data_IF_186601436213
#
_entry.id   IF_186601436213
#
_cell.length_a   1.000
_cell.length_b   1.000
_cell.length_c   1.000
_cell.angle_alpha   90.00
_cell.angle_beta   90.00
_cell.angle_gamma   90.00
#
_symmetry.space_group_name_H-M   'P 1'
#
loop_
_entity.id
_entity.type
_entity.pdbx_description
1 polymer ?
#
# COMPACT_ATOMS: atom_id res chain seq x y z
N UNK A 1 -10.44 26.69 50.95
CA UNK A 1 -10.52 25.72 50.07
C UNK A 1 -11.42 26.23 49.33
N UNK A 2 -10.45 25.76 47.76
CA UNK A 2 -11.45 26.42 46.90
C UNK A 2 -10.44 25.20 45.83
N UNK A 3 -11.47 24.86 45.04
CA UNK A 3 -10.51 23.54 43.79
C UNK A 3 -11.16 24.02 42.86
N UNK A 4 -10.09 24.73 41.75
CA UNK A 4 -10.47 25.41 40.46
C UNK A 4 -10.24 24.09 39.33
N UNK A 5 -11.53 23.37 39.08
CA UNK A 5 -11.26 22.51 38.48
C UNK A 5 -11.20 22.55 36.57
N UNK A 6 -9.55 22.12 36.40
CA UNK A 6 -8.88 22.06 35.47
C UNK A 6 -10.04 21.28 34.27
N UNK A 7 -10.98 21.67 33.72
CA UNK A 7 -11.57 21.35 32.67
C UNK A 7 -11.44 21.22 31.10
N UNK A 8 -11.18 19.93 30.63
CA UNK A 8 -10.13 19.79 29.29
C UNK A 8 -10.94 20.81 27.72
N UNK A 9 -10.18 21.26 27.69
CA UNK A 9 -11.21 22.01 26.30
C UNK A 9 -10.41 20.85 25.12
N UNK A 10 -11.91 20.57 24.55
CA UNK A 10 -11.22 19.94 23.21
C UNK A 10 -11.36 20.81 22.07
N UNK A 11 -9.81 20.81 21.63
CA UNK A 11 -9.42 21.03 20.58
C UNK A 11 -9.97 20.01 18.95
N UNK A 12 -10.64 20.77 18.63
CA UNK A 12 -11.60 20.04 17.32
C UNK A 12 -10.59 20.05 16.27
N UNK A 13 -9.67 19.37 15.59
CA UNK A 13 -8.80 19.38 13.76
C UNK A 13 -10.09 19.35 13.46
N UNK A 14 -9.45 20.95 12.45
CA UNK A 14 -10.52 20.94 11.44
C UNK A 14 -9.22 20.43 10.06
N UNK A 15 -9.88 20.41 9.24
CA UNK A 15 -9.12 19.76 8.09
C UNK A 15 -8.98 21.53 7.08
N UNK A 16 -8.80 21.72 6.31
CA UNK A 16 -8.06 22.77 5.55
C UNK A 16 -8.02 22.79 4.38
N UNK A 17 -8.63 23.51 2.91
CA UNK A 17 -8.13 22.86 1.79
C UNK A 17 -8.58 24.46 1.09
N UNK A 18 -7.50 24.93 0.21
CA UNK A 18 -7.17 25.84 -0.89
C UNK A 18 -7.60 27.47 -0.33
N UNK A 19 -6.79 28.01 -0.68
CA UNK A 19 -6.39 29.92 -1.09
C UNK A 19 -7.90 30.69 -1.02
N UNK A 20 -8.37 30.33 0.33
CA UNK A 20 -9.23 32.00 0.37
C UNK A 20 -8.54 31.91 2.37
N UNK A 21 -7.91 32.71 2.33
CA UNK A 21 -7.15 33.28 3.52
C UNK A 21 -8.25 33.33 4.49
N UNK A 22 -8.34 32.09 5.40
CA UNK A 22 -9.54 32.04 5.82
C UNK A 22 -9.06 32.06 7.16
N UNK A 23 -10.08 33.00 8.30
CA UNK A 23 -9.73 33.47 9.35
C UNK A 23 -9.76 32.26 10.44
N UNK A 24 -9.84 30.86 10.07
CA UNK A 24 -9.33 29.68 10.16
C UNK A 24 -8.10 29.88 10.37
N UNK A 25 -7.00 29.96 9.67
CA UNK A 25 -5.65 30.02 10.15
C UNK A 25 -5.51 30.95 11.11
N UNK A 26 -5.97 32.04 11.87
CA UNK A 26 -5.38 33.06 12.55
C UNK A 26 -5.44 31.64 14.24
N UNK A 27 -6.27 30.95 14.30
CA UNK A 27 -6.38 30.05 15.84
C UNK A 27 -6.05 28.82 15.07
N UNK A 28 -4.73 29.01 13.96
CA UNK A 28 -4.35 27.06 14.31
C UNK A 28 -2.72 27.77 14.84
N UNK A 29 -2.46 27.05 15.79
CA UNK A 29 -0.73 26.55 16.75
C UNK A 29 -0.30 25.42 16.20
N UNK A 30 -0.91 24.66 15.11
CA UNK A 30 -0.18 23.56 14.96
C UNK A 30 -0.57 23.08 13.49
N UNK A 31 0.00 22.79 12.55
CA UNK A 31 -0.18 21.83 11.51
C UNK A 31 0.76 20.49 11.44
N UNK A 32 0.49 19.57 11.17
CA UNK A 32 1.15 18.40 10.53
C UNK A 32 0.47 17.97 9.50
N UNK A 33 2.06 17.74 9.04
CA UNK A 33 2.49 17.56 7.44
C UNK A 33 2.60 15.99 8.09
N UNK A 34 2.20 15.22 7.00
CA UNK A 34 1.96 13.41 6.97
C UNK A 34 2.71 13.39 5.51
N UNK A 35 3.57 12.17 5.48
CA UNK A 35 4.47 11.33 4.59
C UNK A 35 5.22 12.95 3.59
N UNK A 36 5.88 13.15 4.40
CA UNK A 36 6.66 14.03 4.24
C UNK A 36 7.92 13.97 3.25
N UNK A 37 8.24 12.81 2.95
CA UNK A 37 8.74 12.44 1.59
C UNK A 37 8.39 12.38 0.45
N UNK A 38 7.28 12.89 0.30
CA UNK A 38 6.51 13.06 -1.00
C UNK A 38 7.15 14.76 -1.26
N UNK A 39 8.14 15.56 -0.61
CA UNK A 39 8.75 16.84 -1.20
C UNK A 39 9.69 16.57 -2.14
N UNK A 40 9.92 15.31 -2.17
CA UNK A 40 10.68 14.82 -3.69
C UNK A 40 9.73 14.65 -4.56
N UNK A 41 8.80 14.19 -4.83
CA UNK A 41 7.83 14.20 -5.81
C UNK A 41 7.50 15.67 -7.01
N UNK A 42 8.33 15.13 -7.82
CA UNK A 42 8.37 16.31 -9.20
C UNK A 42 7.16 17.27 -9.33
N UNK A 43 5.93 16.68 -9.31
CA UNK A 43 4.82 17.26 -9.69
C UNK A 43 3.85 17.33 -8.32
N UNK A 44 4.38 16.99 -7.18
CA UNK A 44 3.65 17.72 -5.52
C UNK A 44 4.43 18.18 -4.91
N UNK A 45 5.79 18.20 -5.19
CA UNK A 45 6.68 18.83 -3.98
C UNK A 45 6.80 19.98 -3.62
N UNK A 46 6.43 21.11 -4.80
CA UNK A 46 6.34 22.62 -4.91
C UNK A 46 5.29 22.89 -3.93
N UNK A 47 4.27 22.51 -3.86
CA UNK A 47 2.86 22.69 -3.51
C UNK A 47 3.08 22.61 -1.85
N UNK A 48 3.95 21.13 -1.31
CA UNK A 48 4.43 21.64 0.23
C UNK A 48 5.46 22.21 0.48
N UNK A 49 6.85 22.81 -0.38
CA UNK A 49 7.48 23.92 -0.22
C UNK A 49 6.58 25.40 0.25
N UNK A 50 5.69 25.47 -0.66
CA UNK A 50 4.46 26.80 -0.69
C UNK A 50 4.49 27.35 0.49
N UNK A 51 3.47 25.67 0.97
CA UNK A 51 2.78 25.67 1.88
C UNK A 51 3.38 25.77 3.30
N UNK A 52 4.99 25.13 3.71
CA UNK A 52 5.84 25.22 4.56
C UNK A 52 6.31 27.15 4.48
N UNK A 53 6.50 27.73 3.37
CA UNK A 53 7.04 28.81 3.31
C UNK A 53 5.68 30.01 3.53
N UNK A 54 4.38 29.83 3.51
CA UNK A 54 3.12 30.93 3.15
C UNK A 54 2.97 30.50 4.91
N UNK A 55 3.23 29.31 6.07
CA UNK A 55 2.60 29.50 7.01
C UNK A 55 2.82 30.35 7.38
N UNK A 56 1.48 31.29 8.67
CA UNK A 56 2.17 31.89 9.25
C UNK A 56 3.35 31.75 10.76
N UNK A 57 3.82 32.86 11.38
CA UNK A 57 4.96 32.10 12.13
C UNK A 57 4.24 32.16 13.38
N UNK A 58 3.45 32.49 13.68
CA UNK A 58 3.11 31.77 15.00
C UNK A 58 2.58 30.26 14.77
N UNK A 59 2.60 29.66 13.94
CA UNK A 59 1.81 28.16 13.73
C UNK A 59 2.99 27.38 13.75
N UNK A 60 3.46 26.37 14.70
CA UNK A 60 4.59 24.99 14.95
C UNK A 60 3.75 24.05 13.36
N UNK A 61 5.35 23.39 13.64
CA UNK A 61 5.34 22.42 12.28
C UNK A 61 5.59 21.07 12.99
N UNK A 62 5.09 20.08 12.54
CA UNK A 62 4.92 18.37 13.08
C UNK A 62 5.13 17.68 11.60
N UNK A 63 6.23 17.33 11.71
CA UNK A 63 6.31 16.74 10.22
C UNK A 63 6.35 14.78 11.00
N UNK A 64 6.00 14.63 9.82
CA UNK A 64 5.95 12.71 9.90
C UNK A 64 6.28 12.26 8.92
N UNK A 65 6.88 11.42 8.56
CA UNK A 65 7.53 10.92 7.55
C UNK A 65 8.04 9.56 7.42
N UNK A 66 8.39 8.68 6.16
CA UNK A 66 9.41 7.47 5.83
C UNK A 66 10.60 7.61 6.54
N UNK A 67 11.26 6.79 6.65
CA UNK A 67 12.89 6.85 6.34
C UNK A 67 13.17 8.37 5.52
N UNK A 68 13.40 9.08 5.31
CA UNK A 68 14.33 10.25 4.49
C UNK A 68 15.67 10.10 4.78
N UNK A 69 16.71 10.03 3.64
CA UNK A 69 18.01 9.93 3.66
C UNK A 69 18.64 11.34 4.35
N UNK A 70 18.06 12.44 3.88
CA UNK A 70 18.61 13.46 3.81
C UNK A 70 17.70 14.64 5.15
N UNK A 71 16.87 13.81 6.04
CA UNK A 71 16.24 14.27 6.59
C UNK A 71 16.31 15.53 7.79
N UNK A 72 17.96 15.83 8.14
CA UNK A 72 18.56 16.88 8.78
C UNK A 72 18.88 18.20 7.95
N UNK A 73 19.09 18.22 6.69
CA UNK A 73 19.25 19.07 5.94
C UNK A 73 17.84 19.80 5.93
N UNK A 74 16.38 18.63 5.58
CA UNK A 74 15.53 19.62 5.08
C UNK A 74 15.14 20.36 6.58
N UNK A 75 15.37 19.87 8.15
CA UNK A 75 14.93 20.57 8.97
C UNK A 75 15.60 21.80 8.76
N UNK A 76 17.22 21.57 8.45
CA UNK A 76 17.65 23.16 8.60
C UNK A 76 17.14 23.92 7.91
N UNK A 77 16.32 23.52 6.42
CA UNK A 77 16.09 24.49 5.69
C UNK A 77 14.54 25.04 6.50
N UNK A 78 13.77 23.91 6.54
CA UNK A 78 12.56 24.85 7.39
C UNK A 78 12.58 25.53 8.76
N UNK A 79 13.55 25.19 9.46
CA UNK A 79 14.21 26.11 10.36
C UNK A 79 14.66 27.63 10.47
N UNK A 80 15.96 27.74 9.30
CA UNK A 80 15.68 28.61 8.36
C UNK A 80 14.81 29.90 7.69
N UNK A 81 14.22 28.90 7.12
CA UNK A 81 12.71 29.55 6.57
C UNK A 81 11.70 30.31 7.55
N UNK A 82 11.52 29.27 8.60
CA UNK A 82 10.89 29.61 10.12
C UNK A 82 11.47 30.66 11.21
N UNK A 83 12.54 30.47 11.06
CA UNK A 83 13.16 31.21 11.52
C UNK A 83 13.07 30.48 13.53
N UNK A 84 12.75 28.74 13.76
CA UNK A 84 12.49 28.02 14.57
C UNK A 84 13.34 27.04 15.06
N UNK A 85 13.63 26.61 15.67
CA UNK A 85 14.38 25.59 16.24
C UNK A 85 13.75 23.91 15.36
N UNK A 86 14.19 22.99 14.86
CA UNK A 86 13.03 22.22 14.48
C UNK A 86 14.39 20.99 15.10
N UNK A 87 13.87 20.16 15.59
CA UNK A 87 15.05 18.64 16.26
C UNK A 87 13.96 17.74 14.97
N UNK A 88 14.66 17.07 14.33
CA UNK A 88 15.07 15.50 13.86
C UNK A 88 14.77 14.53 15.09
N UNK A 89 13.54 13.36 14.94
CA UNK A 89 13.57 12.42 15.25
C UNK A 89 13.47 11.22 14.36
N UNK A 90 14.20 10.36 14.79
CA UNK A 90 14.42 8.82 13.94
C UNK A 90 14.78 7.82 14.34
N UNK A 91 14.07 6.44 13.94
CA UNK A 91 14.91 5.33 14.67
C UNK A 91 15.27 4.69 13.01
N UNK A 92 16.54 3.75 13.17
CA UNK A 92 16.44 3.05 12.29
C UNK A 92 15.78 1.64 12.19
N UNK A 93 15.72 1.32 13.46
CA UNK A 93 15.10 0.12 13.53
C UNK A 93 13.24 -0.29 13.59
N UNK A 94 12.74 -0.99 12.39
CA UNK A 94 11.88 -1.21 12.66
C UNK A 94 10.93 -2.07 13.72
N UNK A 95 10.05 -1.64 14.12
CA UNK A 95 8.94 -2.00 14.87
C UNK A 95 8.78 -3.84 14.46
N UNK A 96 8.42 -4.19 13.57
CA UNK A 96 8.08 -5.82 13.03
C UNK A 96 9.36 -6.10 12.04
N UNK A 97 10.00 -6.36 12.29
CA UNK A 97 10.94 -6.58 10.92
C UNK A 97 10.47 -7.46 9.86
N UNK A 98 11.25 -7.35 8.24
CA UNK A 98 10.98 -7.61 7.68
C UNK A 98 12.02 -8.80 6.98
N UNK A 99 11.04 -10.42 6.75
CA UNK A 99 11.82 -10.95 6.17
C UNK A 99 11.58 -10.91 4.43
N UNK A 100 13.02 -11.35 3.74
CA UNK A 100 12.33 -10.95 1.97
C UNK A 100 12.78 -12.27 1.36
N UNK A 101 11.95 -12.08 0.31
CA UNK A 101 12.26 -13.69 -0.07
C UNK A 101 12.27 -13.90 -1.71
N UNK A 102 12.41 -14.85 -2.84
CA UNK A 102 11.83 -14.59 -4.04
C UNK A 102 10.88 -16.04 -4.03
N UNK A 103 9.90 -16.35 -4.61
CA UNK A 103 9.24 -17.25 -4.87
C UNK A 103 9.45 -17.83 -5.87
N UNK A 104 9.86 -19.14 -6.44
CA UNK A 104 10.19 -19.75 -7.68
C UNK A 104 10.07 -21.08 -7.40
N UNK A 105 9.68 -21.29 -8.88
CA UNK A 105 8.70 -23.13 -9.07
C UNK A 105 8.62 -23.83 -7.67
N UNK A 106 7.40 -22.62 -6.96
CA UNK A 106 6.20 -23.02 -5.68
C UNK A 106 7.18 -23.31 -4.05
N UNK A 107 8.36 -22.57 -4.19
CA UNK A 107 9.42 -22.62 -2.84
C UNK A 107 9.74 -21.13 -2.67
N UNK A 108 9.84 -20.83 -1.41
CA UNK A 108 10.07 -19.28 -1.00
C UNK A 108 11.46 -19.54 -0.62
N UNK A 109 12.54 -18.63 -0.99
CA UNK A 109 14.06 -18.38 -1.03
C UNK A 109 14.19 -17.44 -0.31
N UNK A 110 14.91 -17.22 0.70
CA UNK A 110 15.05 -16.00 1.32
C UNK A 110 16.38 -15.48 0.80
N UNK A 111 16.02 -14.11 0.33
CA UNK A 111 17.00 -13.54 -0.27
C UNK A 111 18.12 -12.27 0.90
N UNK A 112 17.47 -12.32 2.04
CA UNK A 112 17.64 -11.37 2.94
C UNK A 112 17.83 -11.49 4.28
N UNK A 113 18.96 -12.27 4.62
CA UNK A 113 19.39 -13.10 6.14
C UNK A 113 20.02 -11.99 6.90
N UNK A 114 19.74 -11.25 8.41
CA UNK A 114 20.10 -10.91 9.01
C UNK A 114 21.11 -9.27 8.23
N UNK A 115 20.14 -8.96 7.60
CA UNK A 115 20.24 -7.55 6.92
C UNK A 115 21.22 -7.89 5.42
N UNK A 116 22.05 -9.05 5.59
CA UNK A 116 22.78 -9.24 4.10
C UNK A 116 22.35 -10.12 3.19
N UNK A 117 22.72 -9.53 1.75
CA UNK A 117 21.56 -9.65 0.66
C UNK A 117 22.53 -11.48 0.30
N UNK A 118 21.36 -12.52 0.36
CA UNK A 118 22.11 -14.06 -0.07
C UNK A 118 22.50 -14.39 -1.37
N UNK A 119 23.54 -13.30 -1.53
CA UNK A 119 23.65 -12.96 -3.34
C UNK A 119 23.81 -14.72 -3.97
N UNK A 120 24.39 -15.76 -3.33
CA UNK A 120 24.73 -17.04 -3.60
C UNK A 120 22.95 -17.73 -4.22
N UNK A 121 22.34 -17.26 -3.38
CA UNK A 121 20.88 -18.32 -3.65
C UNK A 121 20.23 -17.19 -4.49
N UNK A 122 20.16 -16.05 -4.78
CA UNK A 122 19.97 -15.05 -5.84
C UNK A 122 21.11 -15.41 -7.11
N UNK A 123 21.80 -15.55 -7.18
CA UNK A 123 22.52 -16.14 -8.48
C UNK A 123 22.16 -17.76 -8.96
N UNK A 124 21.89 -18.22 -8.10
CA UNK A 124 21.57 -19.80 -8.51
C UNK A 124 20.06 -19.76 -9.28
N UNK A 125 19.13 -19.07 -8.69
CA UNK A 125 17.86 -19.16 -9.07
C UNK A 125 18.07 -18.07 -10.18
N UNK A 126 18.49 -16.91 -10.72
CA UNK A 126 18.79 -16.22 -11.76
C UNK A 126 19.61 -16.70 -13.14
N UNK A 127 20.46 -17.52 -12.33
CA UNK A 127 20.82 -18.58 -13.78
C UNK A 127 20.11 -19.29 -14.04
N UNK A 128 20.05 -20.55 -13.42
CA UNK A 128 18.51 -21.35 -13.68
C UNK A 128 17.68 -20.70 -14.69
N UNK A 129 17.15 -19.43 -14.21
CA UNK A 129 16.31 -18.85 -15.31
C UNK A 129 16.72 -18.92 -16.45
N UNK A 130 17.99 -18.20 -16.67
CA UNK A 130 18.65 -17.88 -17.43
C UNK A 130 18.23 -18.89 -18.55
N UNK A 131 19.41 -20.03 -18.34
CA UNK A 131 19.09 -21.49 -19.28
C UNK A 131 18.18 -21.30 -19.35
N UNK A 132 17.06 -21.90 -18.91
CA UNK A 132 15.81 -22.05 -18.98
C UNK A 132 15.34 -21.29 -20.00
N UNK A 133 15.49 -20.04 -20.38
CA UNK A 133 15.19 -19.24 -21.16
C UNK A 133 15.83 -18.96 -22.35
N UNK A 134 17.34 -19.16 -22.25
CA UNK A 134 17.70 -19.65 -23.69
C UNK A 134 17.52 -21.15 -24.42
N UNK A 135 16.96 -22.28 -23.94
CA UNK A 135 17.00 -23.17 -24.23
C UNK A 135 15.65 -22.77 -25.20
N UNK A 136 14.95 -21.90 -25.18
CA UNK A 136 13.68 -22.05 -25.43
C UNK A 136 13.60 -20.37 -26.58
N UNK A 137 14.00 -20.15 -27.69
CA UNK A 137 13.80 -19.10 -27.82
C UNK A 137 12.52 -18.62 -28.81
N UNK A 138 12.41 -19.22 -29.57
CA UNK A 138 10.92 -19.62 -30.81
C UNK A 138 9.57 -19.40 -29.85
N UNK A 139 9.19 -18.88 -28.94
CA UNK A 139 8.37 -18.82 -27.92
C UNK A 139 7.17 -17.96 -28.33
N UNK A 140 7.51 -17.16 -29.13
CA UNK A 140 6.86 -15.63 -28.79
C UNK A 140 5.30 -15.64 -29.55
N UNK A 141 4.62 -16.21 -29.91
CA UNK A 141 3.29 -16.46 -30.62
C UNK A 141 2.71 -17.40 -30.35
N UNK A 142 2.78 -19.14 -29.94
CA UNK A 142 2.07 -20.15 -29.77
C UNK A 142 2.07 -20.28 -28.46
N UNK A 143 2.08 -19.67 -27.15
CA UNK A 143 2.26 -19.79 -26.03
C UNK A 143 1.73 -18.94 -24.73
N UNK A 144 0.85 -18.15 -25.74
CA UNK A 144 0.05 -17.00 -24.35
C UNK A 144 -0.66 -17.91 -23.44
N UNK A 145 -1.28 -18.93 -24.48
CA UNK A 145 -2.57 -19.37 -23.48
C UNK A 145 -1.88 -20.55 -22.45
N UNK A 146 -0.01 -21.19 -22.69
CA UNK A 146 0.36 -22.54 -21.71
C UNK A 146 0.64 -21.17 -20.99
N UNK A 147 1.28 -19.89 -21.00
CA UNK A 147 1.66 -19.03 -20.29
C UNK A 147 0.80 -18.49 -18.91
N UNK A 148 -0.32 -18.06 -19.42
CA UNK A 148 -1.48 -17.82 -18.63
C UNK A 148 -1.96 -19.18 -17.84
N UNK A 149 -2.18 -20.41 -18.11
CA UNK A 149 -2.25 -21.16 -17.53
C UNK A 149 -1.20 -21.83 -16.37
N UNK A 150 -0.13 -21.53 -17.01
CA UNK A 150 0.96 -21.50 -15.65
C UNK A 150 1.23 -20.40 -14.88
N UNK A 151 0.79 -19.13 -15.34
CA UNK A 151 0.63 -18.27 -14.03
C UNK A 151 -0.94 -18.02 -13.27
N UNK A 152 -1.78 -18.53 -13.75
CA UNK A 152 -2.61 -19.27 -13.26
C UNK A 152 -2.88 -20.01 -12.06
N UNK A 153 -1.76 -21.39 -12.22
CA UNK A 153 -1.32 -22.22 -11.34
C UNK A 153 -0.31 -22.30 -10.47
N UNK A 154 0.45 -20.82 -10.76
CA UNK A 154 1.49 -20.12 -9.81
C UNK A 154 0.46 -19.22 -8.96
N UNK A 155 0.25 -18.39 -9.06
CA UNK A 155 -0.73 -17.71 -8.44
C UNK A 155 -1.32 -18.91 -7.43
N UNK A 156 -2.35 -19.16 -8.13
CA UNK A 156 -3.38 -20.49 -6.79
C UNK A 156 -2.07 -21.02 -5.91
N UNK A 157 -1.12 -21.55 -6.45
CA UNK A 157 -0.01 -22.14 -5.18
C UNK A 157 0.54 -21.03 -4.51
N UNK A 158 1.05 -19.88 -5.22
CA UNK A 158 1.52 -19.46 -3.92
C UNK A 158 0.05 -18.52 -2.93
N UNK A 159 -0.63 -18.71 -3.18
CA UNK A 159 -1.92 -18.43 -1.99
C UNK A 159 -2.30 -19.89 -1.35
N UNK A 160 -2.29 -20.85 -1.54
CA UNK A 160 -2.27 -22.11 -1.18
C UNK A 160 -0.77 -21.71 -0.20
N UNK A 161 0.17 -21.79 -0.30
CA UNK A 161 1.39 -21.64 0.73
C UNK A 161 1.38 -20.23 1.40
N UNK A 162 0.88 -19.49 0.90
CA UNK A 162 0.53 -18.23 2.37
C UNK A 162 -0.65 -18.84 2.66
N UNK A 163 -1.34 -19.33 2.70
CA UNK A 163 -2.54 -19.65 3.85
C UNK A 163 -2.53 -20.92 4.57
N UNK A 164 -1.00 -21.76 3.99
CA UNK A 164 -1.15 -22.94 5.32
C UNK A 164 0.38 -22.73 5.96
N UNK A 165 1.00 -21.58 6.01
CA UNK A 165 2.26 -20.83 6.52
C UNK A 165 1.11 -19.73 7.45
N UNK A 166 0.04 -19.89 7.57
CA UNK A 166 -0.88 -18.75 8.16
C UNK A 166 -0.13 -17.16 7.55
N UNK A 167 0.23 -16.82 6.56
CA UNK A 167 0.85 -15.73 5.98
C UNK A 167 -0.30 -14.31 5.39
N UNK A 168 -1.16 -15.27 5.48
CA UNK A 168 -2.66 -13.86 5.01
C UNK A 168 -3.21 -12.94 6.15
N UNK A 169 -3.63 -11.91 6.27
CA UNK A 169 -3.93 -11.07 4.78
C UNK A 169 -2.55 -10.71 3.56
N UNK A 170 -2.94 -10.72 2.60
CA UNK A 170 -1.52 -10.42 1.32
C UNK A 170 -1.82 -9.31 0.82
N UNK A 171 -1.08 -8.45 0.69
CA UNK A 171 -1.30 -7.39 -0.47
C UNK A 171 -0.51 -7.90 -1.54
N UNK A 172 -0.98 -8.24 -2.78
CA UNK A 172 -0.43 -8.02 -3.78
C UNK A 172 0.48 -6.81 -4.88
N UNK A 173 1.38 -5.89 -4.68
CA UNK A 173 1.52 -4.57 -5.59
C UNK A 173 1.45 -5.55 -7.19
N UNK A 174 0.88 -5.11 -8.54
CA UNK A 174 0.68 -4.93 -9.28
C UNK A 174 0.33 -3.56 -10.07
N UNK A 175 1.28 -3.23 -10.88
CA UNK A 175 1.34 -2.17 -11.48
C UNK A 175 0.45 -1.61 -12.65
N UNK A 176 -0.24 -2.47 -12.80
CA UNK A 176 -1.56 -1.68 -14.23
C UNK A 176 -2.96 -2.24 -13.19
N UNK A 177 -3.90 -1.36 -13.30
CA UNK A 177 -5.20 -1.65 -13.54
C UNK A 177 -5.41 -3.16 -14.29
N UNK A 178 -5.17 -3.49 -15.50
CA UNK A 178 -5.02 -4.68 -16.18
C UNK A 178 -4.23 -5.85 -15.16
N UNK A 179 -3.22 -5.55 -15.05
CA UNK A 179 -2.81 -6.58 -14.14
C UNK A 179 -3.23 -7.33 -12.84
N UNK A 180 -3.59 -5.98 -12.32
CA UNK A 180 -4.64 -6.17 -11.00
C UNK A 180 -5.60 -7.23 -10.90
N UNK A 181 -6.52 -6.94 -12.29
CA UNK A 181 -7.54 -7.77 -12.57
C UNK A 181 -7.71 -8.91 -13.14
N UNK A 182 -6.38 -9.22 -14.03
CA UNK A 182 -5.87 -10.42 -14.51
C UNK A 182 -5.69 -11.59 -13.16
N UNK A 183 -4.82 -10.79 -12.23
CA UNK A 183 -4.03 -11.57 -11.74
C UNK A 183 -5.15 -11.87 -10.28
N UNK A 184 -6.27 -11.20 -10.17
CA UNK A 184 -7.76 -11.60 -9.62
C UNK A 184 -8.34 -12.67 -10.24
N UNK A 185 -8.24 -12.64 -11.34
CA UNK A 185 -9.15 -13.77 -12.55
C UNK A 185 -8.17 -14.95 -12.69
N UNK A 186 -6.95 -15.10 -12.34
CA UNK A 186 -6.32 -16.04 -11.87
C UNK A 186 -6.91 -17.21 -11.01
N UNK A 187 -7.65 -16.19 -10.25
CA UNK A 187 -7.86 -16.88 -8.81
C UNK A 187 -9.12 -17.21 -8.76
N UNK A 188 -9.79 -17.38 -9.78
CA UNK A 188 -10.99 -17.81 -9.90
C UNK A 188 -11.35 -18.68 -9.38
N UNK A 189 -10.99 -20.01 -9.12
CA UNK A 189 -11.47 -20.97 -8.16
C UNK A 189 -10.68 -21.03 -6.39
N UNK A 190 -10.56 -20.14 -6.53
CA UNK A 190 -10.36 -19.96 -4.94
C UNK A 190 -11.39 -19.41 -3.94
N UNK A 191 -11.16 -19.70 -3.29
CA UNK A 191 -12.30 -19.62 -1.76
C UNK A 191 -12.00 -19.64 -0.76
N UNK A 192 -11.69 -18.17 -0.09
CA UNK A 192 -10.58 -18.00 1.10
C UNK A 192 -11.41 -17.70 2.11
N UNK A 193 -12.98 -17.85 2.21
CA UNK A 193 -14.06 -17.11 3.50
C UNK A 193 -15.04 -18.01 3.55
N UNK A 194 -15.03 -18.15 4.64
CA UNK A 194 -16.50 -19.33 5.25
C UNK A 194 -17.18 -18.87 4.88
N UNK A 195 -18.65 -19.87 5.28
CA UNK A 195 -20.03 -19.29 5.31
C UNK A 195 -20.49 -17.73 6.02
N UNK A 196 -19.22 -17.77 7.26
CA UNK A 196 -20.26 -16.88 7.92
C UNK A 196 -19.27 -15.63 7.91
N UNK A 197 -18.10 -15.45 6.96
CA UNK A 197 -17.48 -14.73 6.49
C UNK A 197 -18.06 -13.51 5.42
N UNK A 198 -18.81 -14.65 4.47
CA UNK A 198 -19.84 -14.25 3.42
C UNK A 198 -20.71 -13.51 3.75
N UNK A 199 -21.52 -13.94 4.42
CA UNK A 199 -22.27 -13.23 5.17
C UNK A 199 -22.38 -12.09 5.67
N UNK A 200 -21.00 -11.77 6.40
CA UNK A 200 -20.51 -10.79 6.67
C UNK A 200 -20.60 -9.39 5.32
N UNK A 201 -19.52 -10.14 4.53
CA UNK A 201 -19.36 -9.43 3.48
C UNK A 201 -20.38 -9.21 2.56
N UNK A 202 -21.45 -9.83 2.57
CA UNK A 202 -22.36 -9.74 1.86
C UNK A 202 -23.25 -8.47 2.59
N UNK A 203 -23.61 -8.40 4.20
CA UNK A 203 -24.23 -7.42 4.58
C UNK A 203 -23.50 -5.90 5.08
N UNK A 204 -22.26 -6.11 5.17
CA UNK A 204 -21.24 -4.62 4.73
C UNK A 204 -21.55 -4.35 2.95
N UNK A 205 -21.72 -4.99 2.23
CA UNK A 205 -21.73 -4.95 1.12
C UNK A 205 -23.14 -3.58 0.94
N UNK A 206 -24.04 -4.74 0.63
CA UNK A 206 -24.93 -3.96 0.53
C UNK A 206 -25.64 -3.01 1.71
N UNK A 207 -24.93 -2.49 2.95
CA UNK A 207 -25.39 -1.30 3.62
C UNK A 207 -24.38 -0.42 3.23
N UNK A 208 -23.52 -0.78 3.12
CA UNK A 208 -22.55 0.63 2.61
C UNK A 208 -22.68 1.32 0.98
N UNK A 209 -23.64 0.15 0.29
CA UNK A 209 -23.81 0.85 -1.31
C UNK A 209 -25.62 1.10 -1.66
N UNK A 210 -26.26 0.76 -0.31
CA UNK A 210 -27.32 0.90 0.34
C UNK A 210 -27.43 2.71 -0.02
N UNK A 211 -26.71 3.76 -0.48
CA UNK A 211 -27.05 5.00 -0.69
C UNK A 211 -27.17 5.08 -1.99
N UNK A 212 -26.98 4.45 -2.93
CA UNK A 212 -26.72 4.20 -4.55
C UNK A 212 -28.12 4.09 -5.13
N UNK A 213 -28.06 4.48 -6.08
CA UNK A 213 -29.54 4.18 -7.12
C UNK A 213 -29.28 2.54 -7.39
N UNK A 214 -30.46 2.59 -7.29
CA UNK A 214 -30.52 0.57 -7.93
C UNK A 214 -29.47 0.78 -9.12
N UNK A 215 -29.49 1.19 -10.11
CA UNK A 215 -28.96 0.97 -11.27
C UNK A 215 -27.23 0.92 -11.14
N UNK A 216 -26.95 2.30 -10.21
CA UNK A 216 -25.54 1.59 -10.09
C UNK A 216 -25.13 0.54 -9.30
N UNK A 217 -26.08 0.01 -8.53
CA UNK A 217 -25.25 -1.25 -7.66
C UNK A 217 -25.43 -2.25 -8.65
N UNK A 218 -26.09 -2.21 -9.65
CA UNK A 218 -25.93 -3.31 -10.70
C UNK A 218 -24.75 -3.15 -11.73
N UNK A 219 -24.09 -2.01 -11.51
CA UNK A 219 -23.04 -2.18 -12.58
C UNK A 219 -21.82 -2.83 -12.70
N UNK A 220 -21.57 -3.52 -13.34
CA UNK A 220 -20.65 -4.69 -13.74
C UNK A 220 -19.22 -4.56 -12.53
N UNK A 221 -18.88 -3.30 -11.82
CA UNK A 221 -17.91 -3.38 -11.30
C UNK A 221 -18.33 -3.65 -10.02
N UNK A 222 -19.24 -3.23 -9.51
CA UNK A 222 -19.95 -3.71 -8.45
C UNK A 222 -20.23 -4.83 -8.31
N UNK A 223 -21.01 -5.65 -9.54
CA UNK A 223 -21.58 -7.49 -9.27
C UNK A 223 -19.66 -7.73 -9.39
N UNK A 224 -19.00 -7.63 -10.17
CA UNK A 224 -17.18 -8.58 -9.82
C UNK A 224 -17.04 -8.30 -8.92
N UNK A 225 -16.74 -6.44 -7.98
CA UNK A 225 -16.30 -6.80 -6.58
C UNK A 225 -17.02 -7.76 -5.70
N UNK A 226 -18.73 -7.90 -5.43
CA UNK A 226 -19.10 -8.36 -4.67
C UNK A 226 -18.77 -10.22 -4.88
N UNK A 227 -18.86 -10.29 -6.28
CA UNK A 227 -17.96 -11.60 -6.44
C UNK A 227 -17.02 -11.84 -6.04
N UNK A 228 -15.71 -11.07 -6.08
CA UNK A 228 -14.09 -11.32 -5.45
C UNK A 228 -14.35 -11.51 -3.82
N UNK A 229 -14.97 -10.58 -3.22
CA UNK A 229 -15.27 -10.08 -1.99
C UNK A 229 -15.86 -11.55 -0.97
N UNK A 230 -16.89 -12.08 -1.54
CA UNK A 230 -17.61 -13.03 -1.51
C UNK A 230 -16.18 -13.94 -1.30
N UNK A 231 -15.13 -14.62 -1.90
CA UNK A 231 -14.12 -15.34 -1.94
C UNK A 231 -12.71 -14.92 -0.76
N UNK A 232 -12.87 -13.54 -0.60
CA UNK A 232 -11.99 -12.80 0.02
C UNK A 232 -10.66 -12.70 -0.84
N UNK A 233 -11.35 -11.98 -1.48
CA UNK A 233 -10.38 -11.55 -3.09
C UNK A 233 -10.91 -9.86 -2.79
N UNK A 234 -10.16 -9.14 -3.38
CA UNK A 234 -9.90 -7.56 -3.49
C UNK A 234 -9.17 -7.60 -4.74
N UNK A 235 -9.86 -6.69 -5.69
CA UNK A 235 -8.65 -5.27 -6.17
C UNK A 235 -8.68 -3.58 -5.94
N UNK A 236 -7.85 -2.79 -5.76
CA UNK A 236 -7.62 -1.89 -5.34
C UNK A 236 -6.88 -0.82 -6.24
N UNK A 237 -7.26 0.24 -6.72
CA UNK A 237 -6.68 0.52 -8.09
C UNK A 237 -7.41 2.36 -8.03
N UNK A 238 -6.93 2.84 -8.86
CA UNK A 238 -7.41 4.58 -9.24
C UNK A 238 -8.55 4.44 -10.36
N UNK A 239 -9.09 3.38 -11.41
CA UNK A 239 -10.20 2.89 -12.19
C UNK A 239 -11.04 2.42 -10.75
N UNK A 240 -11.38 2.40 -9.77
CA UNK A 240 -12.91 1.96 -9.11
C UNK A 240 -13.30 3.11 -8.62
N UNK A 241 -14.06 3.17 -8.74
CA UNK A 241 -15.30 4.08 -8.17
C UNK A 241 -15.07 4.39 -6.82
N UNK A 242 -15.12 5.71 -5.99
CA UNK A 242 -14.37 6.01 -4.97
C UNK A 242 -15.34 5.08 -3.61
N UNK A 243 -16.69 5.12 -3.50
CA UNK A 243 -17.60 4.06 -2.74
C UNK A 243 -16.94 2.86 -2.62
N UNK A 244 -16.37 2.62 -4.31
CA UNK A 244 -15.65 0.90 -4.32
C UNK A 244 -14.42 1.05 -3.75
N UNK A 245 -13.78 1.95 -3.62
CA UNK A 245 -12.34 2.15 -2.74
C UNK A 245 -12.43 1.91 -1.57
N UNK A 246 -13.65 2.62 -0.99
CA UNK A 246 -13.78 2.41 0.85
C UNK A 246 -14.08 1.34 1.55
N UNK A 247 -15.12 0.18 0.11
CA UNK A 247 -15.52 -0.55 0.53
C UNK A 247 -14.58 -1.39 0.42
N UNK A 248 -13.81 -1.67 -0.62
CA UNK A 248 -12.09 -2.76 -0.36
C UNK A 248 -11.81 -2.53 1.23
N UNK A 249 -11.26 -1.56 1.31
CA UNK A 249 -10.58 -0.45 2.31
C UNK A 249 -11.25 -1.17 3.60
N UNK A 250 -12.36 -0.97 3.47
CA UNK A 250 -13.22 -1.58 4.35
C UNK A 250 -13.24 -3.12 5.11
N UNK A 251 -13.44 -3.77 3.98
CA UNK A 251 -13.49 -5.36 4.13
C UNK A 251 -12.07 -5.51 4.08
N UNK A 252 -11.01 -4.81 3.60
CA UNK A 252 -9.70 -5.50 4.16
C UNK A 252 -9.00 -5.23 5.26
N UNK A 253 -9.46 -4.18 6.10
CA UNK A 253 -9.21 -3.88 7.38
C UNK A 253 -9.79 -4.53 8.56
N UNK A 254 -10.82 -4.96 7.93
CA UNK A 254 -11.66 -5.89 8.99
C UNK A 254 -11.22 -7.48 8.61
N UNK A 255 -10.51 -7.97 7.69
CA UNK A 255 -9.93 -9.18 7.86
C UNK A 255 -10.82 -9.77 7.05
N UNK A 256 -11.97 -9.65 6.23
CA UNK A 256 -12.68 -10.20 5.72
C UNK A 256 -12.05 -10.23 3.68
N UNK A 257 -11.18 -9.87 3.23
CA UNK A 257 -10.03 -10.04 2.37
C UNK A 257 -8.88 -10.36 2.83
N UNK A 258 -9.07 -11.42 2.20
CA UNK A 258 -7.33 -12.13 2.54
C UNK A 258 -6.12 -11.93 1.62
N UNK A 259 -6.72 -11.78 0.30
CA UNK A 259 -5.94 -11.08 -0.95
C UNK A 259 -6.46 -9.68 -1.28
N UNK A 260 -5.50 -9.11 -1.28
CA UNK A 260 -5.79 -7.67 -2.41
C UNK A 260 -5.10 -7.66 -3.40
N UNK A 261 -5.26 -7.39 -4.42
CA UNK A 261 -4.59 -6.76 -5.64
C UNK A 261 -4.90 -5.12 -5.92
N UNK A 262 -3.82 -4.78 -5.53
CA UNK A 262 -3.56 -3.19 -5.80
C UNK A 262 -2.33 -2.71 -6.50
N UNK A 263 -2.60 -1.55 -6.82
CA UNK A 263 -1.65 -0.33 -6.92
C UNK A 263 -0.80 0.09 -6.22
N UNK A 264 0.29 1.04 -6.81
CA UNK A 264 1.29 1.17 -5.44
C UNK A 264 0.11 2.51 -4.69
N UNK A 265 -0.26 3.30 -5.90
CA UNK A 265 -1.73 4.55 -4.65
C UNK A 265 -2.17 4.04 -3.47
N UNK A 266 -2.52 2.36 -3.07
CA UNK A 266 -2.83 2.15 -1.82
C UNK A 266 -1.56 1.92 -0.46
N UNK A 267 -0.24 2.08 -1.62
CA UNK A 267 0.93 1.98 -0.15
C UNK A 267 0.99 3.73 -0.15
N UNK A 268 0.00 4.85 -1.01
CA UNK A 268 -0.03 6.02 -0.75
C UNK A 268 -0.63 6.54 0.30
N UNK A 269 -1.73 6.24 1.06
CA UNK A 269 -2.71 6.63 1.55
C UNK A 269 -3.58 6.06 2.81
N UNK A 270 -3.26 5.10 2.75
CA UNK A 270 -4.29 3.88 3.87
C UNK A 270 -3.64 3.60 5.05
N UNK A 271 -4.06 3.50 6.35
CA UNK A 271 -3.13 2.98 7.39
C UNK A 271 -3.58 1.41 7.27
N UNK A 272 -3.37 0.38 6.65
CA UNK A 272 -3.43 -0.59 6.61
C UNK A 272 -2.61 -1.96 6.25
N UNK A 273 -1.79 -2.17 7.30
CA UNK A 273 -0.76 -2.94 7.43
C UNK A 273 -1.58 -4.92 7.06
N UNK A 274 -0.69 -5.01 6.50
CA UNK A 274 -1.08 -6.41 5.79
C UNK A 274 0.11 -7.92 6.49
N UNK A 275 -0.12 -9.16 6.65
CA UNK A 275 1.11 -10.03 7.23
C UNK A 275 1.71 -10.17 5.63
N UNK A 276 1.46 -9.75 4.93
CA UNK A 276 2.43 -10.07 3.71
C UNK A 276 2.37 -9.10 2.30
N UNK A 277 3.49 -8.82 1.98
CA UNK A 277 3.46 -8.16 0.74
C UNK A 277 4.18 -8.64 -0.57
N UNK A 278 3.22 -8.58 -1.43
CA UNK A 278 3.85 -9.93 -2.76
C UNK A 278 4.21 -8.49 -3.98
N UNK A 279 5.37 -8.88 -5.04
CA UNK A 279 5.57 -8.03 -6.13
C UNK A 279 5.19 -9.07 -6.62
N UNK A 280 4.29 -7.95 -7.64
CA UNK A 280 3.79 -9.34 -9.08
C UNK A 280 4.94 -9.06 -10.03
N UNK A 281 5.45 -7.88 -9.70
CA UNK A 281 6.59 -7.76 -11.06
C UNK A 281 8.01 -6.44 -10.20
N UNK A 282 9.15 -6.34 -10.36
CA UNK A 282 9.84 -5.66 -10.37
C UNK A 282 10.04 -4.29 -10.80
N UNK A 283 9.69 -4.43 -12.03
CA UNK A 283 9.48 -2.98 -12.94
C UNK A 283 7.97 -2.37 -13.15
N UNK A 284 8.02 -1.44 -13.37
CA UNK A 284 6.91 -0.35 -13.70
C UNK A 284 6.73 0.54 -14.87
N UNK A 285 5.75 1.07 -15.64
CA UNK A 285 5.69 2.16 -16.57
C UNK A 285 5.59 3.48 -15.67
N UNK A 286 6.31 4.14 -15.68
CA UNK A 286 5.92 5.78 -15.15
C UNK A 286 5.60 6.72 -15.77
N UNK A 287 5.06 6.69 -16.59
CA UNK A 287 4.48 7.38 -18.05
C UNK A 287 5.59 7.89 -19.01
N UNK A 288 6.95 7.48 -18.69
CA UNK A 288 7.83 7.77 -20.35
C UNK A 288 8.31 6.32 -20.49
N UNK A 289 8.89 5.39 -19.28
CA UNK A 289 9.60 4.39 -19.52
C UNK A 289 9.24 3.67 -19.00
N UNK A 290 10.28 2.31 -18.84
CA UNK A 290 9.44 0.51 -18.62
C UNK A 290 10.94 0.83 -17.87
N UNK A 291 10.78 0.79 -16.35
CA UNK A 291 11.93 0.91 -15.50
C UNK A 291 12.02 -0.17 -14.19
N UNK A 292 12.91 -0.13 -13.78
CA UNK A 292 12.82 -0.89 -12.48
C UNK A 292 12.26 0.23 -11.15
N UNK A 293 11.60 -0.75 -9.89
CA UNK A 293 11.13 0.53 -8.98
C UNK A 293 12.44 1.36 -8.46
N UNK A 294 12.20 2.11 -7.85
CA UNK A 294 13.28 3.33 -6.79
C UNK A 294 13.12 2.48 -5.97
N UNK A 295 14.14 2.60 -4.62
CA UNK A 295 14.71 1.94 -3.58
C UNK A 295 13.18 2.72 -2.71
N UNK A 296 13.35 3.63 -2.62
CA UNK A 296 11.92 4.34 -2.01
C UNK A 296 10.94 3.89 -2.00
N UNK A 297 10.33 3.51 -3.27
CA UNK A 297 9.02 3.00 -3.93
C UNK A 297 8.81 1.53 -3.59
N UNK A 298 9.53 0.94 -3.26
CA UNK A 298 10.13 -0.45 -2.81
C UNK A 298 9.96 -0.36 -1.21
N UNK A 299 10.95 0.59 -0.53
CA UNK A 299 10.76 0.51 1.11
C UNK A 299 9.17 1.18 1.35
N UNK A 300 8.61 1.59 0.80
CA UNK A 300 6.76 2.31 0.72
C UNK A 300 5.88 1.03 1.11
N UNK A 301 6.11 0.52 -0.46
CA UNK A 301 5.49 -1.08 -0.54
C UNK A 301 5.34 -2.29 0.65
N UNK A 302 7.18 -2.15 0.86
CA UNK A 302 6.81 -3.45 1.90
C UNK A 302 6.81 -2.94 2.86
N UNK A 303 6.86 -1.84 3.09
CA UNK A 303 6.32 -1.08 4.77
C UNK A 303 5.20 -1.87 4.87
N UNK A 304 4.24 -1.99 4.19
CA UNK A 304 3.04 -1.83 4.40
C UNK A 304 3.25 -3.74 5.27
N UNK A 305 4.05 -4.71 5.10
CA UNK A 305 3.86 -5.85 5.77
C UNK A 305 4.27 -5.54 6.81
N UNK A 306 4.14 -6.48 7.91
CA UNK A 306 4.35 -6.17 9.40
C UNK A 306 3.24 -5.58 9.88
N UNK A 307 2.50 -6.37 10.63
CA UNK A 307 1.21 -5.35 11.49
C UNK A 307 1.51 -5.47 13.35
N UNK A 308 1.93 -4.36 13.35
CA UNK A 308 2.12 -3.96 15.24
C UNK A 308 1.37 -5.18 16.16
N UNK A 309 1.72 -5.42 16.63
CA UNK A 309 1.22 -6.48 18.00
C UNK A 309 -0.13 -7.26 17.35
N UNK A 310 0.19 -7.81 16.35
CA UNK A 310 -0.33 -9.25 15.60
C UNK A 310 0.23 -9.92 14.56
N UNK A 311 1.62 -9.30 14.21
CA UNK A 311 2.43 -10.67 13.82
C UNK A 311 4.14 -10.76 15.43
N UNK A 312 4.63 -11.77 14.98
CA UNK A 312 5.19 -12.06 16.10
C UNK A 312 6.62 -11.34 15.53
N UNK A 313 7.08 -10.56 16.32
CA UNK A 313 8.41 -10.24 16.21
C UNK A 313 9.55 -11.06 16.33
#
# INVERSE_FOLDING_TARGET
GGEEGITPRRKTCKVVGGDKGADVVRDVEWVIFDEVHYINDEERGHVWEEVIIMLPAHVKILCLSATVPNSLEFADWIGRTKQRTVYVVSTPKRPVPLRHYLYHEGKQHEILVDGKFANTVYRQLTAKQKEKDKRNPNLQYRQMATRLRTERQAWGNLVRDLRARACLPAVVFAFSKRQCEACAAALANVDLNSAVEKSRVIKLMDTSLAQLNPKDRELHQVKRMRSLAKRGLGVHHAGLLPIMKEVVEILFSRGLLKVLFATETFAMGVNMPAKTVVFAALRKHDGREFRDLKTGEYIQMSGRAGRRGLDKV
#
